data_IF_046378190295
#
_entry.id   IF_046378190295
#
_cell.length_a   1.000
_cell.length_b   1.000
_cell.length_c   1.000
_cell.angle_alpha   90.00
_cell.angle_beta   90.00
_cell.angle_gamma   90.00
#
_symmetry.space_group_name_H-M   'P 1'
#
loop_
_entity.id
_entity.type
_entity.pdbx_description
1 polymer ?
#
# COMPACT_ATOMS: atom_id res chain seq x y z
N UNK A 1 8.56 -7.58 -6.21
CA UNK A 1 7.05 -7.50 -6.77
C UNK A 1 7.45 -6.20 -7.61
N UNK A 2 6.40 -6.37 -8.79
CA UNK A 2 6.18 -5.08 -9.67
C UNK A 2 4.51 -4.09 -9.31
N UNK A 3 4.67 -2.87 -9.20
CA UNK A 3 3.68 -2.08 -8.18
C UNK A 3 3.06 -1.14 -9.62
N UNK A 4 1.96 -0.93 -9.64
CA UNK A 4 1.14 -0.38 -10.53
C UNK A 4 0.63 1.08 -10.18
N UNK A 5 1.13 2.27 -10.41
CA UNK A 5 0.47 3.30 -9.90
C UNK A 5 -0.16 3.88 -11.36
N UNK A 6 -1.60 4.01 -10.66
CA UNK A 6 -2.69 4.05 -11.87
C UNK A 6 -3.05 5.48 -11.83
N UNK A 7 -2.68 6.23 -12.92
CA UNK A 7 -3.26 7.95 -13.50
C UNK A 7 -4.94 8.07 -13.98
N UNK A 8 -6.02 7.42 -13.17
CA UNK A 8 -7.12 7.00 -13.89
C UNK A 8 -8.01 5.72 -14.15
N UNK A 9 -7.66 5.40 -15.78
CA UNK A 9 -7.97 4.32 -16.07
C UNK A 9 -6.90 3.27 -16.49
N UNK A 10 -6.73 2.10 -16.25
CA UNK A 10 -5.52 1.43 -16.44
C UNK A 10 -5.34 1.60 -18.17
N UNK A 11 -3.77 1.89 -18.70
CA UNK A 11 -3.53 2.05 -19.60
C UNK A 11 -4.09 1.03 -20.76
N UNK A 12 -4.07 -0.69 -20.45
CA UNK A 12 -3.83 -1.78 -21.11
C UNK A 12 -5.62 -1.97 -21.22
N UNK A 13 -6.32 -1.20 -20.80
CA UNK A 13 -8.31 -1.52 -20.57
C UNK A 13 -8.60 -1.04 -22.43
N UNK A 14 -8.50 -1.89 -22.84
CA UNK A 14 -9.66 -2.12 -23.89
C UNK A 14 -11.16 -2.25 -24.12
N UNK A 15 -12.08 -1.53 -24.20
CA UNK A 15 -13.64 -1.62 -23.34
C UNK A 15 -14.32 -1.09 -24.90
N UNK A 16 -14.85 -2.09 -25.84
CA UNK A 16 -15.97 -2.13 -26.46
C UNK A 16 -16.90 -1.75 -25.51
N UNK A 17 -18.16 -1.13 -25.22
CA UNK A 17 -19.46 -1.14 -24.54
C UNK A 17 -20.57 -1.11 -25.65
N UNK A 18 -21.23 -2.01 -25.43
CA UNK A 18 -22.49 -2.43 -26.33
C UNK A 18 -23.19 -0.97 -26.76
N UNK A 19 -23.16 0.56 -26.37
CA UNK A 19 -23.22 1.54 -26.85
C UNK A 19 -22.58 2.38 -27.42
N UNK A 20 -21.31 2.12 -28.50
CA UNK A 20 -20.70 2.71 -29.12
C UNK A 20 -19.85 3.33 -28.28
N UNK A 21 -19.60 3.80 -26.89
CA UNK A 21 -18.51 4.02 -26.18
C UNK A 21 -17.15 3.18 -25.77
N UNK A 22 -16.67 3.51 -26.39
CA UNK A 22 -15.14 3.24 -26.21
C UNK A 22 -14.17 3.72 -25.45
N UNK A 23 -13.93 2.71 -23.78
CA UNK A 23 -13.31 3.05 -23.33
C UNK A 23 -12.25 2.65 -23.33
N UNK A 24 -11.17 3.49 -23.48
CA UNK A 24 -9.38 3.01 -23.66
C UNK A 24 -8.55 3.63 -23.08
N UNK A 25 -8.26 3.23 -22.40
CA UNK A 25 -6.87 3.48 -21.33
C UNK A 25 -5.97 4.22 -22.14
N UNK A 26 -5.12 4.69 -21.45
CA UNK A 26 -4.12 5.65 -22.21
C UNK A 26 -3.27 4.50 -23.42
N UNK A 27 -3.00 3.62 -23.46
CA UNK A 27 -2.73 2.28 -24.39
C UNK A 27 -3.12 2.45 -25.67
N UNK A 28 -4.76 2.57 -25.65
CA UNK A 28 -5.82 2.32 -26.33
C UNK A 28 -6.13 3.37 -27.29
N UNK A 29 -5.90 4.57 -26.57
CA UNK A 29 -6.47 6.20 -26.87
C UNK A 29 -5.84 6.40 -28.36
N UNK A 30 -6.79 7.07 -29.54
CA UNK A 30 -6.03 7.23 -30.69
C UNK A 30 -4.90 8.41 -30.33
N UNK A 31 -4.15 8.71 -31.51
CA UNK A 31 -3.43 9.94 -31.39
C UNK A 31 -3.99 11.11 -31.59
N UNK A 32 -4.24 11.89 -30.16
CA UNK A 32 -4.98 12.95 -30.12
C UNK A 32 -3.97 14.08 -31.20
N UNK A 33 -4.48 14.17 -32.16
CA UNK A 33 -3.92 14.99 -33.03
C UNK A 33 -3.27 16.52 -32.80
N UNK A 34 -2.23 16.49 -33.58
CA UNK A 34 -1.16 17.54 -33.10
C UNK A 34 -1.17 18.92 -32.89
N UNK A 35 -2.61 19.22 -32.34
CA UNK A 35 -2.72 20.51 -31.77
C UNK A 35 -2.72 20.17 -30.43
N UNK A 36 -1.58 20.62 -29.32
CA UNK A 36 -1.18 20.58 -28.20
C UNK A 36 -2.03 22.05 -27.11
N UNK A 37 -2.34 22.57 -27.86
CA UNK A 37 -2.78 24.15 -27.37
C UNK A 37 -4.24 23.89 -26.98
N UNK A 38 -5.52 23.20 -27.22
CA UNK A 38 -6.52 23.69 -27.15
C UNK A 38 -7.07 22.64 -25.50
N UNK A 39 -5.79 22.10 -24.90
CA UNK A 39 -6.31 21.24 -24.05
C UNK A 39 -6.22 22.02 -22.39
N UNK A 40 -4.78 23.01 -22.61
CA UNK A 40 -4.64 23.63 -21.00
C UNK A 40 -5.71 24.36 -20.36
N UNK A 41 -6.75 24.66 -21.20
CA UNK A 41 -8.52 24.92 -20.20
C UNK A 41 -9.41 24.83 -19.59
N UNK A 42 -9.19 22.62 -20.43
CA UNK A 42 -10.17 21.84 -19.41
C UNK A 42 -9.60 21.53 -17.86
N UNK A 43 -9.56 22.60 -17.20
CA UNK A 43 -9.65 21.84 -15.75
C UNK A 43 -10.19 20.76 -15.10
N UNK A 44 -9.12 19.52 -14.55
CA UNK A 44 -9.68 18.87 -13.84
C UNK A 44 -11.41 18.21 -13.48
N UNK A 45 -12.22 19.21 -13.77
CA UNK A 45 -13.29 19.00 -13.45
C UNK A 45 -14.31 17.70 -14.51
N UNK A 46 -14.56 16.64 -13.31
CA UNK A 46 -15.05 15.46 -13.84
C UNK A 46 -16.14 15.87 -14.75
N UNK A 47 -16.43 16.83 -15.98
CA UNK A 47 -17.93 17.30 -16.24
C UNK A 47 -18.12 16.79 -17.18
N UNK A 48 -18.97 15.70 -17.09
CA UNK A 48 -19.53 14.82 -18.03
C UNK A 48 -19.69 15.84 -19.27
N UNK A 49 -19.24 15.56 -20.44
CA UNK A 49 -19.56 16.48 -21.22
C UNK A 49 -21.10 15.82 -22.04
N UNK A 50 -21.97 16.50 -22.09
CA UNK A 50 -23.32 16.03 -22.19
C UNK A 50 -23.35 15.21 -23.58
N UNK A 51 -22.70 15.80 -24.64
CA UNK A 51 -22.92 15.23 -26.04
C UNK A 51 -22.16 14.13 -26.60
N UNK A 52 -21.45 13.42 -25.51
CA UNK A 52 -20.29 12.83 -25.76
C UNK A 52 -19.05 13.13 -26.31
N UNK A 53 -18.04 12.14 -26.06
CA UNK A 53 -17.24 10.75 -26.46
C UNK A 53 -16.29 10.19 -25.90
N UNK A 54 -16.25 9.60 -24.97
CA UNK A 54 -14.51 8.85 -24.80
C UNK A 54 -13.94 9.73 -23.08
N UNK A 55 -14.53 8.81 -21.54
CA UNK A 55 -13.26 9.66 -20.78
C UNK A 55 -12.07 8.81 -21.66
N UNK A 56 -10.80 9.41 -21.98
CA UNK A 56 -9.79 9.08 -22.70
C UNK A 56 -8.64 9.36 -21.77
N UNK A 57 -7.92 8.63 -21.15
CA UNK A 57 -7.04 8.79 -20.13
C UNK A 57 -5.85 9.45 -21.23
N UNK A 58 -5.37 10.33 -20.53
CA UNK A 58 -4.09 10.88 -20.95
C UNK A 58 -2.92 10.97 -20.46
N UNK A 59 -2.86 10.04 -19.38
CA UNK A 59 -1.51 9.80 -18.56
C UNK A 59 -1.08 8.42 -18.64
N UNK A 60 -0.09 7.75 -18.85
CA UNK A 60 0.34 6.35 -18.81
C UNK A 60 0.37 6.47 -17.32
N UNK A 61 0.05 5.24 -17.18
CA UNK A 61 0.71 4.14 -15.90
C UNK A 61 1.92 4.20 -15.80
N UNK A 62 2.73 3.46 -14.40
CA UNK A 62 3.93 3.88 -14.02
C UNK A 62 4.10 2.30 -13.39
N UNK A 63 5.13 1.73 -13.49
CA UNK A 63 5.11 0.29 -13.60
C UNK A 63 6.52 0.46 -12.58
N UNK A 64 6.60 0.20 -10.91
CA UNK A 64 7.59 0.38 -10.24
C UNK A 64 8.27 -1.00 -9.88
N UNK A 65 9.03 -1.34 -10.50
CA UNK A 65 9.63 -2.79 -9.56
C UNK A 65 10.59 -2.30 -8.47
N UNK A 66 10.87 -3.27 -7.93
CA UNK A 66 12.37 -3.89 -6.52
C UNK A 66 11.89 -5.00 -6.67
N UNK A 67 13.52 -5.86 -7.20
CA UNK A 67 13.84 -7.10 -7.02
C UNK A 67 15.13 -7.36 -6.93
N UNK A 68 15.83 -8.10 -5.78
CA UNK A 68 17.41 -8.59 -5.66
C UNK A 68 18.32 -7.43 -5.77
N UNK A 69 18.06 -6.34 -5.54
CA UNK A 69 18.69 -4.99 -6.03
C UNK A 69 18.74 -4.42 -6.86
N UNK A 70 17.93 -4.86 -7.93
CA UNK A 70 17.43 -4.35 -9.24
C UNK A 70 16.04 -3.16 -8.83
N UNK A 71 15.90 -1.97 -9.05
CA UNK A 71 15.13 -1.28 -9.25
C UNK A 71 14.93 0.10 -10.47
N UNK A 72 13.40 0.03 -10.98
CA UNK A 72 13.41 0.65 -11.46
C UNK A 72 11.91 1.25 -12.01
N UNK A 73 11.73 2.41 -12.67
CA UNK A 73 10.65 2.57 -13.25
C UNK A 73 10.06 2.08 -14.29
N UNK A 74 9.18 1.56 -15.30
CA UNK A 74 9.07 1.50 -16.81
C UNK A 74 7.49 2.05 -16.74
N UNK A 75 7.40 2.58 -18.27
CA UNK A 75 5.87 2.79 -18.79
C UNK A 75 5.78 2.04 -19.95
N UNK A 76 4.66 1.64 -20.42
CA UNK A 76 3.81 1.23 -21.66
C UNK A 76 3.56 2.42 -22.78
N UNK A 77 4.78 2.12 -23.60
CA UNK A 77 4.16 3.46 -24.62
C UNK A 77 2.97 3.41 -25.09
N UNK A 78 2.36 4.52 -26.24
CA UNK A 78 1.29 4.17 -26.94
C UNK A 78 1.51 3.47 -27.98
N UNK A 79 0.89 3.07 -28.91
CA UNK A 79 0.89 2.08 -29.87
C UNK A 79 1.36 1.36 -29.98
N UNK A 80 2.18 0.29 -28.54
CA UNK A 80 2.77 -0.98 -28.90
C UNK A 80 1.42 -2.11 -29.08
N UNK A 81 2.06 -3.14 -30.09
CA UNK A 81 1.00 -3.70 -30.32
C UNK A 81 1.33 -4.78 -29.79
N UNK A 82 -0.27 -5.52 -28.80
CA UNK A 82 0.06 -6.87 -28.16
C UNK A 82 -0.09 -7.88 -29.20
N UNK A 83 -0.21 -7.83 -30.57
CA UNK A 83 -0.54 -8.66 -31.41
C UNK A 83 0.33 -9.67 -31.86
N UNK A 84 0.67 -10.54 -30.63
CA UNK A 84 1.97 -11.43 -30.49
C UNK A 84 3.76 -11.27 -30.26
N UNK A 85 3.66 -10.44 -30.10
CA UNK A 85 5.28 -10.01 -29.49
C UNK A 85 5.50 -9.29 -28.06
N UNK A 86 6.18 -9.58 -27.38
CA UNK A 86 7.13 -8.25 -26.38
C UNK A 86 6.94 -7.09 -26.84
N UNK A 87 6.17 -6.34 -26.12
CA UNK A 87 5.80 -4.90 -25.41
C UNK A 87 7.00 -4.60 -25.20
N UNK A 88 7.85 -3.16 -26.21
CA UNK A 88 8.94 -2.53 -25.60
C UNK A 88 8.61 -1.37 -24.60
N UNK A 89 9.15 -1.45 -23.56
CA UNK A 89 9.02 -0.67 -22.48
C UNK A 89 10.19 0.67 -22.46
N UNK A 90 9.84 1.92 -21.72
CA UNK A 90 10.63 3.07 -21.48
C UNK A 90 11.26 2.79 -20.52
N UNK A 91 12.09 2.05 -19.78
CA UNK A 91 12.79 1.85 -18.40
C UNK A 91 13.09 3.64 -17.78
N UNK A 92 13.03 3.87 -16.53
CA UNK A 92 13.73 4.71 -15.59
C UNK A 92 14.71 4.37 -14.16
N UNK A 93 15.68 4.92 -14.09
CA UNK A 93 16.43 5.25 -15.09
C UNK A 93 17.01 4.40 -16.17
N UNK A 94 17.11 4.32 -17.63
CA UNK A 94 17.80 3.34 -18.58
C UNK A 94 18.49 2.40 -18.39
N UNK A 95 17.61 1.24 -18.65
CA UNK A 95 18.65 -0.12 -18.05
C UNK A 95 18.47 -0.98 -18.89
N UNK A 96 19.37 -2.01 -19.15
CA UNK A 96 19.24 -3.27 -20.40
C UNK A 96 18.35 -4.19 -20.18
N UNK A 97 17.79 -4.02 -19.06
CA UNK A 97 16.55 -5.12 -18.82
C UNK A 97 15.87 -5.16 -19.62
N UNK A 98 15.17 -6.29 -20.18
CA UNK A 98 14.83 -6.72 -21.11
C UNK A 98 13.24 -7.25 -20.53
N UNK A 99 11.90 -6.23 -20.60
CA UNK A 99 10.96 -6.03 -20.00
C UNK A 99 10.14 -7.01 -21.29
N UNK A 100 9.23 -8.02 -21.10
CA UNK A 100 8.38 -8.55 -21.85
C UNK A 100 7.16 -8.44 -20.95
N UNK A 101 5.64 -8.19 -22.07
CA UNK A 101 4.97 -7.96 -21.30
C UNK A 101 3.60 -9.06 -22.22
N UNK A 102 2.74 -9.84 -21.29
CA UNK A 102 1.77 -10.70 -21.54
C UNK A 102 0.39 -10.53 -21.37
N UNK A 103 -0.32 -10.59 -22.57
CA UNK A 103 -1.81 -10.20 -21.81
C UNK A 103 -2.41 -11.66 -21.66
N UNK A 104 -3.41 -11.74 -20.75
CA UNK A 104 -4.11 -12.95 -20.46
C UNK A 104 -5.38 -12.51 -20.10
N UNK A 105 -6.53 -13.54 -20.85
CA UNK A 105 -7.92 -13.60 -20.34
C UNK A 105 -8.30 -13.02 -18.62
N UNK A 106 -8.77 -12.35 -18.26
CA UNK A 106 -8.53 -12.17 -17.46
C UNK A 106 -9.98 -12.73 -16.53
N UNK A 107 -10.22 -12.61 -15.27
CA UNK A 107 -11.54 -12.92 -14.62
C UNK A 107 -12.53 -12.06 -14.85
N UNK A 108 -13.79 -12.15 -14.67
CA UNK A 108 -15.14 -10.89 -14.92
C UNK A 108 -14.94 -10.00 -13.52
N UNK A 109 -14.45 -9.10 -14.34
CA UNK A 109 -14.73 -7.51 -13.53
C UNK A 109 -13.36 -6.76 -13.19
N UNK A 110 -11.86 -7.64 -13.29
CA UNK A 110 -11.12 -6.98 -13.67
C UNK A 110 -10.65 -6.56 -14.49
N UNK A 111 -9.96 -4.94 -14.45
CA UNK A 111 -9.84 -3.43 -15.30
C UNK A 111 -8.36 -3.81 -15.74
N UNK A 112 -7.81 -4.69 -16.53
CA UNK A 112 -6.55 -5.08 -17.02
C UNK A 112 -6.97 -5.99 -17.83
N UNK A 113 -5.93 -6.35 -19.10
CA UNK A 113 -5.91 -7.47 -19.94
C UNK A 113 -4.17 -8.00 -19.37
N UNK A 114 -3.32 -7.55 -18.88
CA UNK A 114 -2.28 -7.32 -18.69
C UNK A 114 -2.02 -8.70 -17.50
N UNK A 115 -1.92 -9.83 -17.71
CA UNK A 115 -1.50 -11.57 -16.55
C UNK A 115 0.02 -11.64 -16.39
N UNK A 116 0.84 -11.11 -17.16
CA UNK A 116 2.30 -11.69 -16.66
C UNK A 116 3.13 -10.59 -17.16
N UNK A 117 4.41 -10.50 -16.57
CA UNK A 117 5.62 -9.96 -16.52
C UNK A 117 6.72 -10.09 -16.52
N UNK A 118 7.23 -10.36 -17.42
CA UNK A 118 8.98 -11.32 -17.34
C UNK A 118 10.24 -10.16 -17.51
N UNK A 119 11.20 -10.28 -16.51
CA UNK A 119 12.22 -9.11 -16.68
C UNK A 119 13.43 -9.95 -16.94
N UNK A 120 14.18 -9.69 -17.77
CA UNK A 120 15.52 -10.56 -17.99
C UNK A 120 16.60 -9.55 -17.64
N UNK A 121 17.59 -10.03 -16.86
CA UNK A 121 18.91 -8.80 -17.03
C UNK A 121 19.29 -9.17 -17.43
N UNK A 122 20.71 -8.30 -17.51
CA UNK A 122 22.37 -8.29 -18.17
C UNK A 122 23.02 -9.85 -17.91
N UNK A 123 23.11 -10.45 -17.11
CA UNK A 123 23.65 -11.98 -17.21
C UNK A 123 21.88 -13.42 -17.32
N UNK A 124 20.92 -12.47 -17.82
CA UNK A 124 20.35 -13.83 -18.72
C UNK A 124 19.62 -14.11 -17.71
N UNK A 125 19.57 -13.50 -16.16
CA UNK A 125 18.47 -14.40 -15.28
C UNK A 125 16.98 -13.64 -15.88
N UNK A 126 16.20 -14.59 -15.18
CA UNK A 126 14.41 -14.39 -15.98
C UNK A 126 13.78 -14.36 -14.43
N UNK A 127 12.71 -13.23 -14.66
CA UNK A 127 12.02 -12.80 -13.32
C UNK A 127 10.42 -12.82 -13.74
N UNK A 128 9.91 -13.74 -13.50
CA UNK A 128 8.46 -14.04 -13.75
C UNK A 128 7.90 -13.60 -12.59
N UNK A 129 6.32 -12.47 -13.67
CA UNK A 129 5.64 -11.88 -12.39
C UNK A 129 4.08 -12.50 -13.12
N UNK A 130 4.00 -13.47 -12.29
CA UNK A 130 2.20 -13.89 -13.09
C UNK A 130 0.66 -13.83 -11.74
N UNK A 131 1.39 -13.60 -10.37
CA UNK A 131 0.34 -13.73 -9.34
C UNK A 131 -0.39 -12.41 -9.50
N UNK A 132 -1.15 -11.87 -9.65
CA UNK A 132 -1.99 -10.50 -9.79
C UNK A 132 -2.38 -10.21 -8.15
N UNK A 133 -2.00 -9.28 -7.61
CA UNK A 133 -2.48 -8.52 -6.57
C UNK A 133 -3.60 -7.73 -7.23
N UNK A 134 -5.50 -7.27 -6.33
CA UNK A 134 -6.17 -6.43 -7.15
C UNK A 134 -6.66 -5.89 -6.14
N UNK A 135 -6.78 -4.08 -6.45
CA UNK A 135 -7.12 -3.27 -5.61
C UNK A 135 -8.54 -3.17 -5.62
N UNK A 136 -9.75 -3.08 -4.84
CA UNK A 136 -11.25 -2.99 -5.49
C UNK A 136 -11.39 -1.37 -4.98
N UNK A 137 -12.30 -0.67 -5.94
CA UNK A 137 -12.53 0.59 -5.88
C UNK A 137 -14.02 0.46 -5.75
N UNK A 138 -14.57 0.67 -4.64
CA UNK A 138 -15.76 0.65 -4.19
C UNK A 138 -16.43 1.95 -5.02
N UNK A 139 -17.54 1.89 -6.30
CA UNK A 139 -18.29 3.38 -6.72
C UNK A 139 -19.55 3.13 -6.29
N UNK A 140 -20.08 4.08 -5.44
CA UNK A 140 -21.03 4.50 -4.95
C UNK A 140 -21.98 4.67 -6.22
N UNK A 141 -23.14 4.01 -7.27
CA UNK A 141 -23.78 4.23 -8.11
C UNK A 141 -25.13 4.77 -7.21
N UNK A 142 -25.56 6.02 -7.07
CA UNK A 142 -26.83 6.78 -6.63
C UNK A 142 -27.92 6.23 -7.71
N UNK A 143 -28.68 4.90 -6.95
CA UNK A 143 -29.91 3.93 -7.28
C UNK A 143 -30.92 5.08 -8.16
N UNK A 144 -31.46 6.08 -7.27
CA UNK A 144 -32.56 6.99 -6.94
C UNK A 144 -32.46 7.66 -5.68
N UNK A 145 -32.69 9.45 -6.71
CA UNK A 145 -32.84 9.90 -5.96
C UNK A 145 -34.19 10.12 -5.39
N UNK A 146 -34.54 8.79 -3.98
CA UNK A 146 -35.81 9.32 -3.43
C UNK A 146 -35.66 10.19 -2.12
N UNK A 147 -35.95 11.47 -3.06
CA UNK A 147 -36.17 12.66 -1.82
C UNK A 147 -37.28 12.22 -0.56
N UNK A 148 -37.18 11.23 -0.09
CA UNK A 148 -38.34 10.80 0.89
C UNK A 148 -37.68 11.90 1.95
N UNK A 149 -38.29 13.15 1.90
CA UNK A 149 -38.57 14.12 2.93
C UNK A 149 -38.63 13.34 4.53
N UNK A 150 -38.10 13.25 5.14
CA UNK A 150 -38.40 13.14 6.52
C UNK A 150 -38.72 14.74 7.63
N UNK A 151 -40.15 14.14 7.67
CA UNK A 151 -40.69 15.56 7.92
C UNK A 151 -40.18 15.32 9.64
N UNK A 152 -40.28 16.58 10.26
CA UNK A 152 -39.85 16.53 11.38
C UNK A 152 -38.44 16.61 12.82
N UNK A 153 -37.52 16.83 11.89
CA UNK A 153 -35.89 17.32 12.78
C UNK A 153 -35.37 18.12 12.45
N UNK A 154 -35.91 19.34 12.84
CA UNK A 154 -35.55 21.10 12.46
C UNK A 154 -35.42 21.07 11.02
N UNK A 155 -34.98 22.37 10.21
CA UNK A 155 -34.90 23.05 9.24
C UNK A 155 -33.48 22.14 8.28
N UNK A 156 -33.30 21.25 8.37
CA UNK A 156 -32.46 20.73 8.02
C UNK A 156 -32.81 19.38 7.21
N UNK A 157 -32.08 19.30 5.86
CA UNK A 157 -32.80 18.27 5.12
C UNK A 157 -31.88 17.44 5.05
N UNK A 158 -32.13 16.18 5.33
CA UNK A 158 -31.10 14.81 5.37
C UNK A 158 -31.82 13.77 3.48
N UNK A 159 -30.94 13.70 3.09
CA UNK A 159 -30.83 13.10 1.99
C UNK A 159 -30.63 11.58 2.30
N UNK A 160 -31.23 10.59 1.99
CA UNK A 160 -30.65 9.28 1.61
C UNK A 160 -30.67 8.74 0.71
N UNK A 161 -29.57 8.33 0.38
CA UNK A 161 -29.08 7.55 -0.90
C UNK A 161 -28.86 6.11 -0.95
N UNK A 162 -29.47 5.72 -1.69
CA UNK A 162 -29.51 4.06 -2.12
C UNK A 162 -28.44 4.22 -3.32
N UNK A 163 -27.27 3.42 -2.63
CA UNK A 163 -26.69 2.60 -3.25
C UNK A 163 -26.15 1.53 -4.19
N UNK A 164 -26.05 1.38 -5.05
CA UNK A 164 -25.44 0.01 -6.04
C UNK A 164 -23.96 -0.12 -5.37
N UNK A 165 -23.85 -1.21 -5.17
CA UNK A 165 -22.30 -1.29 -5.05
C UNK A 165 -21.90 -1.97 -6.39
N UNK A 166 -20.79 -1.35 -7.14
CA UNK A 166 -20.39 -1.77 -8.21
C UNK A 166 -19.06 -1.67 -7.61
N UNK A 167 -18.50 -2.66 -7.87
CA UNK A 167 -16.68 -3.05 -7.44
C UNK A 167 -16.11 -3.28 -8.57
N UNK A 168 -14.97 -2.28 -8.87
CA UNK A 168 -14.24 -2.68 -10.22
C UNK A 168 -13.04 -2.70 -9.46
N UNK A 169 -12.16 -4.14 -10.17
CA UNK A 169 -11.15 -4.70 -9.55
C UNK A 169 -9.95 -4.17 -10.49
N UNK A 170 -9.01 -3.99 -10.12
CA UNK A 170 -7.72 -3.23 -10.65
C UNK A 170 -6.44 -3.83 -10.32
N UNK A 171 -5.37 -4.43 -10.87
CA UNK A 171 -4.70 -5.01 -10.38
C UNK A 171 -3.51 -4.08 -10.60
N UNK A 172 -3.20 -4.09 -9.09
CA UNK A 172 -2.34 -3.13 -8.65
C UNK A 172 -1.05 -3.36 -8.46
N UNK A 173 -0.59 -4.89 -8.43
CA UNK A 173 0.48 -5.80 -8.10
C UNK A 173 0.79 -6.51 -8.96
N UNK A 174 1.91 -7.38 -9.16
CA UNK A 174 2.35 -8.74 -9.92
C UNK A 174 3.28 -9.01 -8.95
N UNK A 175 3.00 -10.68 -8.57
CA UNK A 175 4.17 -10.86 -7.47
C UNK A 175 5.41 -11.94 -8.09
N UNK A 176 6.51 -11.98 -7.97
CA UNK A 176 7.54 -13.03 -8.61
C UNK A 176 7.24 -14.16 -8.31
N UNK A 177 6.84 -15.10 -9.45
CA UNK A 177 6.52 -16.27 -9.24
C UNK A 177 7.50 -17.54 -9.12
N UNK A 178 8.60 -17.08 -10.09
CA UNK A 178 9.80 -17.89 -10.83
C UNK A 178 11.02 -17.16 -10.94
N UNK A 179 11.69 -17.33 -10.69
CA UNK A 179 13.57 -17.02 -11.16
C UNK A 179 14.12 -18.35 -12.12
N UNK A 180 14.29 -17.93 -13.24
CA UNK A 180 15.11 -18.72 -14.26
C UNK A 180 16.81 -18.43 -14.60
N UNK A 181 17.82 -18.59 -13.89
CA UNK A 181 18.81 -19.10 -14.64
C UNK A 181 19.04 -19.49 -15.83
N UNK A 182 19.17 -18.46 -17.28
CA UNK A 182 19.39 -19.45 -18.65
C UNK A 182 20.33 -20.30 -19.26
N UNK A 183 21.40 -20.15 -18.47
CA UNK A 183 22.69 -20.46 -18.57
C UNK A 183 22.69 -22.30 -18.29
N UNK A 184 22.19 -21.91 -16.48
CA UNK A 184 22.15 -22.94 -16.03
C UNK A 184 21.48 -24.13 -15.91
N UNK A 185 19.80 -23.51 -16.12
CA UNK A 185 18.31 -23.73 -16.46
C UNK A 185 17.64 -23.98 -14.99
N UNK A 186 18.41 -23.36 -14.16
CA UNK A 186 17.98 -23.71 -12.54
C UNK A 186 16.49 -22.64 -11.85
N UNK A 187 15.72 -23.44 -11.37
CA UNK A 187 15.06 -22.79 -10.87
C UNK A 187 14.63 -22.44 -9.51
N UNK A 188 14.13 -21.05 -9.52
CA UNK A 188 13.72 -20.79 -8.11
C UNK A 188 12.24 -20.59 -8.35
N UNK A 189 11.72 -21.25 -7.87
CA UNK A 189 9.64 -21.18 -7.74
C UNK A 189 9.09 -20.28 -6.57
N UNK A 190 8.13 -19.87 -6.51
CA UNK A 190 7.84 -18.73 -5.23
C UNK A 190 6.27 -18.99 -5.32
N UNK A 191 5.52 -19.51 -4.35
CA UNK A 191 3.97 -19.85 -4.18
C UNK A 191 3.57 -19.03 -2.72
N UNK A 192 2.86 -18.43 -3.70
CA UNK A 192 1.52 -17.88 -2.41
C UNK A 192 0.22 -18.18 -2.66
N UNK A 193 -0.15 -17.88 -1.56
CA UNK A 193 -1.19 -18.09 -0.60
C UNK A 193 -2.45 -16.22 -0.73
N UNK A 194 -3.53 -16.88 -1.17
CA UNK A 194 -4.82 -15.65 -1.15
C UNK A 194 -4.73 -15.22 0.44
N UNK A 195 -5.26 -14.13 0.68
CA UNK A 195 -5.77 -13.31 1.96
C UNK A 195 -6.39 -12.33 1.20
N UNK A 196 -7.19 -11.55 1.85
CA UNK A 196 -8.51 -10.59 1.97
C UNK A 196 -7.62 -9.10 3.24
N UNK A 197 -6.92 -8.49 2.37
CA UNK A 197 -6.71 -7.08 3.04
C UNK A 197 -7.89 -5.91 2.72
N UNK A 198 -7.91 -5.49 4.00
CA UNK A 198 -8.77 -4.29 3.95
C UNK A 198 -7.63 -3.17 5.11
N UNK A 199 -6.99 -2.24 3.95
CA UNK A 199 -6.96 -0.92 4.21
C UNK A 199 -8.03 0.06 4.43
N UNK A 200 -7.99 0.57 5.38
CA UNK A 200 -8.69 1.98 5.51
C UNK A 200 -7.99 3.12 5.51
N UNK A 201 -8.39 3.78 4.17
CA UNK A 201 -7.69 4.95 3.82
C UNK A 201 -8.01 6.36 4.87
N UNK A 202 -7.58 7.02 4.79
CA UNK A 202 -8.19 8.19 5.43
C UNK A 202 -9.26 8.72 5.44
N UNK A 203 -10.01 9.25 6.08
CA UNK A 203 -11.21 10.04 6.08
C UNK A 203 -10.99 11.18 5.40
N UNK A 204 -11.93 11.13 4.13
CA UNK A 204 -11.42 12.41 3.56
C UNK A 204 -13.04 13.47 3.81
N UNK A 205 -12.49 14.54 5.04
CA UNK A 205 -13.82 14.99 4.73
C UNK A 205 -13.77 16.33 3.51
N UNK A 206 -14.34 16.07 2.39
CA UNK A 206 -14.85 16.94 1.23
C UNK A 206 -16.06 17.81 2.08
N UNK A 207 -15.59 19.33 1.94
CA UNK A 207 -16.75 20.36 1.93
C UNK A 207 -16.98 20.81 0.99
N UNK A 208 -17.97 20.71 0.14
CA UNK A 208 -18.42 21.77 -0.63
C UNK A 208 -19.01 23.00 -0.43
N UNK A 209 -18.52 24.41 -0.13
CA UNK A 209 -18.98 25.83 -0.03
C UNK A 209 -19.71 26.48 -1.33
N UNK A 210 -21.11 26.26 -0.91
CA UNK A 210 -22.06 26.94 -2.12
C UNK A 210 -21.68 27.99 -1.45
N UNK A 211 -22.15 28.73 -2.79
CA UNK A 211 -21.94 30.31 -2.25
C UNK A 211 -23.24 30.92 -1.51
N UNK A 212 -24.55 29.82 -1.71
CA UNK A 212 -25.69 30.04 -1.29
C UNK A 212 -25.79 29.24 0.07
N UNK A 213 -25.07 30.23 1.29
CA UNK A 213 -25.57 29.57 2.50
C UNK A 213 -25.57 28.29 3.30
N UNK A 214 -25.28 27.05 2.77
CA UNK A 214 -25.08 25.60 2.86
C UNK A 214 -23.79 25.16 3.13
N UNK A 215 -23.48 24.82 3.54
CA UNK A 215 -21.94 23.78 3.45
C UNK A 215 -22.82 22.27 3.84
N UNK A 216 -22.40 21.66 2.65
CA UNK A 216 -22.37 20.08 3.07
C UNK A 216 -21.53 19.16 3.49
N UNK A 217 -21.17 18.80 4.18
CA UNK A 217 -19.69 17.82 4.78
C UNK A 217 -20.50 16.60 3.96
N UNK A 218 -19.37 15.83 3.13
CA UNK A 218 -19.26 14.37 2.69
C UNK A 218 -18.26 13.93 3.70
N UNK A 219 -18.68 12.64 4.67
CA UNK A 219 -17.83 11.77 5.24
C UNK A 219 -17.48 10.64 4.26
N UNK A 220 -16.18 10.72 3.27
CA UNK A 220 -16.18 9.59 2.22
C UNK A 220 -15.04 8.88 2.84
N UNK A 221 -15.90 7.82 3.69
CA UNK A 221 -15.22 6.63 4.01
C UNK A 221 -14.30 5.75 2.87
N UNK A 222 -13.12 6.62 2.35
CA UNK A 222 -12.20 5.38 1.14
C UNK A 222 -11.99 4.27 2.08
N UNK A 223 -12.48 2.98 1.76
CA UNK A 223 -11.81 1.81 1.90
C UNK A 223 -10.90 1.37 0.92
N UNK A 224 -9.93 0.82 0.81
CA UNK A 224 -8.68 0.05 -0.22
C UNK A 224 -9.36 -1.52 0.56
N UNK A 225 -9.95 -2.03 -0.30
CA UNK A 225 -10.01 -3.84 -0.30
C UNK A 225 -9.54 -4.60 -1.08
N UNK A 226 -9.09 -5.75 -1.09
CA UNK A 226 -7.93 -6.07 -2.45
C UNK A 226 -7.49 -7.70 -1.59
N UNK A 227 -7.61 -8.48 -2.81
CA UNK A 227 -6.81 -9.57 -2.89
C UNK A 227 -5.55 -9.55 -2.86
N UNK A 228 -5.15 -9.89 -2.06
CA UNK A 228 -3.72 -9.29 -1.52
C UNK A 228 -3.16 -11.11 -1.58
N UNK A 229 -1.73 -11.45 -1.90
CA UNK A 229 -0.45 -12.86 -1.47
C UNK A 229 0.35 -12.16 -0.75
N UNK A 230 0.50 -13.55 -0.08
CA UNK A 230 1.43 -13.41 0.83
C UNK A 230 2.55 -14.63 0.74
N UNK A 231 3.86 -14.42 1.03
CA UNK A 231 4.54 -16.31 0.42
C UNK A 231 4.09 -17.05 1.40
N UNK A 232 3.97 -18.19 0.69
CA UNK A 232 3.78 -19.35 1.07
C UNK A 232 4.70 -20.27 1.28
N UNK A 233 5.75 -20.50 0.10
CA UNK A 233 6.90 -20.94 0.19
C UNK A 233 7.88 -21.08 -0.89
N UNK A 234 9.15 -21.23 -1.22
CA UNK A 234 9.77 -20.98 -2.36
C UNK A 234 10.74 -22.54 -2.44
N UNK A 235 10.76 -22.82 -3.47
CA UNK A 235 11.37 -24.18 -4.23
C UNK A 235 12.35 -24.39 -5.12
N UNK A 236 13.45 -25.08 -4.84
CA UNK A 236 14.88 -24.82 -5.54
C UNK A 236 15.20 -26.07 -6.86
N UNK A 237 15.73 -25.63 -7.89
CA UNK A 237 15.55 -26.93 -7.96
C UNK A 237 16.68 -28.29 -7.69
N UNK A 238 17.35 -28.12 -7.01
CA UNK A 238 18.08 -29.11 -6.13
C UNK A 238 17.19 -29.87 -4.87
N UNK A 239 15.94 -29.45 -4.67
CA UNK A 239 15.21 -30.22 -3.95
C UNK A 239 14.65 -29.19 -2.74
N UNK A 240 15.60 -28.47 -2.21
CA UNK A 240 15.35 -27.33 -0.88
C UNK A 240 14.10 -26.41 -1.03
N UNK A 241 13.28 -26.60 0.32
CA UNK A 241 12.39 -25.63 0.53
C UNK A 241 12.46 -24.91 1.18
N UNK A 242 11.75 -23.89 1.47
CA UNK A 242 11.69 -22.42 2.41
C UNK A 242 9.84 -22.56 2.82
N UNK A 243 9.55 -22.92 3.91
CA UNK A 243 7.75 -22.58 3.71
C UNK A 243 7.82 -21.69 5.23
N UNK A 244 6.87 -20.97 5.08
CA UNK A 244 6.29 -19.51 5.57
C UNK A 244 4.85 -20.04 6.25
N UNK A 245 4.77 -19.91 7.76
CA UNK A 245 3.79 -20.54 8.19
C UNK A 245 3.15 -19.03 9.17
N UNK A 246 1.97 -19.10 8.76
CA UNK A 246 1.05 -17.93 9.65
C UNK A 246 0.15 -18.27 10.66
N UNK A 247 0.15 -17.41 11.26
CA UNK A 247 -0.67 -17.74 12.66
C UNK A 247 -1.98 -18.44 12.26
N UNK A 248 -2.33 -19.14 12.96
CA UNK A 248 -4.43 -19.66 12.81
C UNK A 248 -4.89 -18.03 13.13
N UNK A 249 -4.66 -17.05 14.05
CA UNK A 249 -5.22 -16.19 14.42
C UNK A 249 -5.07 -14.96 13.66
N UNK A 250 -6.34 -14.29 13.31
CA UNK A 250 -6.07 -12.92 12.57
C UNK A 250 -5.21 -11.64 13.27
N UNK A 251 -4.38 -11.20 12.76
CA UNK A 251 -3.77 -9.80 13.34
C UNK A 251 -5.10 -9.31 14.25
N UNK A 252 -5.03 -8.19 15.29
CA UNK A 252 -5.57 -7.26 15.88
C UNK A 252 -5.44 -5.72 15.58
N UNK A 253 -4.18 -5.96 14.63
CA UNK A 253 -4.18 -4.27 13.98
C UNK A 253 -4.77 -4.34 12.48
N UNK A 254 -4.96 -5.84 11.66
CA UNK A 254 -5.18 -5.85 10.25
C UNK A 254 -6.14 -7.22 10.57
N UNK A 255 -7.66 -7.23 10.11
CA UNK A 255 -8.73 -7.83 10.23
C UNK A 255 -8.55 -8.58 9.07
N UNK A 256 -8.37 -10.38 8.83
CA UNK A 256 -8.23 -10.67 7.93
C UNK A 256 -6.92 -11.32 7.64
N UNK A 257 -6.09 -10.21 7.84
CA UNK A 257 -4.43 -10.62 8.18
C UNK A 257 -3.96 -11.44 8.91
N UNK A 258 -2.84 -12.81 8.53
CA UNK A 258 -2.05 -13.10 9.71
C UNK A 258 -0.77 -12.87 9.82
N UNK A 259 -0.41 -12.89 11.28
CA UNK A 259 1.00 -12.60 11.25
C UNK A 259 1.88 -13.70 10.83
N UNK A 260 3.30 -13.68 10.39
CA UNK A 260 3.93 -14.84 9.87
C UNK A 260 4.36 -15.39 11.02
N UNK A 261 4.83 -16.75 11.65
CA UNK A 261 4.85 -17.06 13.12
C UNK A 261 6.16 -17.79 12.46
N UNK A 262 6.31 -18.51 11.84
CA UNK A 262 7.58 -19.43 11.27
C UNK A 262 8.39 -19.54 10.11
N UNK A 263 9.18 -19.59 9.32
CA UNK A 263 10.27 -19.74 8.64
C UNK A 263 10.89 -21.12 8.73
N UNK A 264 10.45 -22.52 7.87
CA UNK A 264 11.14 -23.41 7.64
C UNK A 264 11.93 -23.85 6.57
N UNK A 265 13.09 -24.11 7.09
CA UNK A 265 13.78 -24.48 5.94
C UNK A 265 14.23 -25.80 5.90
N UNK A 266 13.77 -26.48 4.77
CA UNK A 266 13.74 -27.91 5.04
C UNK A 266 14.92 -27.98 3.43
N UNK A 267 16.59 -29.10 4.01
CA UNK A 267 16.90 -29.33 2.32
C UNK A 267 16.22 -30.59 2.29
N UNK A 268 16.67 -31.26 0.55
CA UNK A 268 16.53 -32.65 -0.31
C UNK A 268 16.98 -33.75 0.93
N UNK A 269 18.16 -33.44 1.89
CA UNK A 269 18.43 -34.75 2.88
C UNK A 269 17.27 -34.74 3.78
N UNK A 270 16.79 -33.74 4.23
CA UNK A 270 15.16 -34.12 5.34
C UNK A 270 15.80 -32.85 6.49
N UNK A 271 16.95 -32.29 6.38
CA UNK A 271 17.83 -31.48 7.79
C UNK A 271 16.30 -30.71 7.57
N UNK A 272 15.86 -30.50 8.66
CA UNK A 272 14.76 -28.44 9.04
C UNK A 272 16.06 -27.85 9.93
N UNK A 273 15.27 -26.79 9.41
CA UNK A 273 15.81 -25.56 10.54
C UNK A 273 14.68 -24.44 10.44
N UNK A 274 14.09 -23.91 11.84
CA UNK A 274 13.06 -23.59 12.05
C UNK A 274 13.19 -21.94 12.81
N UNK A 275 12.93 -21.10 12.34
CA UNK A 275 13.38 -19.79 12.64
C UNK A 275 11.34 -19.11 13.47
N UNK A 276 11.37 -19.17 14.50
CA UNK A 276 10.08 -18.65 15.09
C UNK A 276 10.42 -17.07 15.40
N UNK A 277 9.12 -16.04 15.03
CA UNK A 277 8.67 -15.01 14.93
C UNK A 277 8.16 -14.50 16.22
N UNK A 278 8.52 -14.20 17.30
CA UNK A 278 7.33 -13.77 18.28
C UNK A 278 6.67 -12.22 18.15
N UNK A 279 6.10 -11.72 18.26
CA UNK A 279 5.37 -10.50 18.84
C UNK A 279 4.70 -10.20 19.77
N UNK A 280 4.41 -9.05 19.80
CA UNK A 280 3.79 -8.58 20.82
C UNK A 280 3.03 -7.02 19.94
N UNK A 281 1.72 -6.94 20.79
CA UNK A 281 0.57 -5.82 20.44
C UNK A 281 1.29 -4.86 21.60
N UNK A 282 1.79 -3.34 21.40
CA UNK A 282 1.51 -2.36 21.73
C UNK A 282 0.12 -1.39 21.74
N UNK A 283 -0.37 -1.26 22.92
CA UNK A 283 -1.61 -0.33 23.13
C UNK A 283 -1.42 0.99 23.45
N UNK A 284 -0.64 1.99 23.36
CA UNK A 284 -0.12 3.21 24.08
C UNK A 284 1.49 2.83 24.56
N UNK A 285 1.40 2.28 26.13
CA UNK A 285 2.27 2.34 26.96
C UNK A 285 2.36 0.49 27.46
N UNK A 286 0.94 0.14 26.94
CA UNK A 286 0.33 -0.97 27.45
C UNK A 286 1.20 -2.51 26.38
N UNK A 287 1.87 -3.07 26.81
CA UNK A 287 2.38 -4.65 26.32
C UNK A 287 1.10 -5.15 26.10
N UNK A 288 0.65 -6.27 25.43
CA UNK A 288 -0.43 -6.97 25.36
C UNK A 288 0.25 -8.47 24.58
N UNK A 289 0.17 -9.07 24.97
CA UNK A 289 0.66 -10.78 24.27
C UNK A 289 -0.46 -10.89 22.81
N UNK A 290 0.34 -11.40 22.03
CA UNK A 290 -0.23 -11.47 20.91
C UNK A 290 -1.45 -12.71 20.76
N UNK A 291 -1.07 -13.65 21.39
CA UNK A 291 -2.37 -14.76 21.23
C UNK A 291 -3.49 -13.86 22.79
N UNK A 292 -3.33 -12.62 23.46
CA UNK A 292 -4.17 -12.90 24.54
C UNK A 292 -5.04 -11.64 23.55
N UNK A 293 -5.39 -11.70 22.09
CA UNK A 293 -5.63 -10.71 21.30
C UNK A 293 -7.00 -11.26 20.81
N UNK A 294 -7.98 -11.28 21.62
CA UNK A 294 -9.58 -11.86 20.65
C UNK A 294 -10.34 -10.32 20.04
N UNK A 295 -11.16 -10.91 19.10
CA UNK A 295 -11.96 -10.60 18.37
C UNK A 295 -12.39 -8.90 18.86
N UNK A 296 -11.85 -7.80 18.31
CA UNK A 296 -12.26 -6.65 18.70
C UNK A 296 -13.08 -6.02 17.50
N UNK A 297 -13.56 -5.28 18.37
CA UNK A 297 -14.48 -3.71 17.30
C UNK A 297 -13.12 -3.62 16.38
N UNK A 298 -13.74 -2.77 15.16
CA UNK A 298 -12.96 -2.14 14.37
C UNK A 298 -12.28 -0.72 15.10
N UNK A 299 -12.69 -0.32 15.88
CA UNK A 299 -12.26 1.08 16.58
C UNK A 299 -10.98 0.38 17.24
N UNK A 300 -10.56 -0.29 18.09
CA UNK A 300 -10.32 -1.11 19.16
C UNK A 300 -9.04 -1.69 18.17
N UNK A 301 -9.00 -2.44 17.36
CA UNK A 301 -8.39 -2.81 16.37
C UNK A 301 -7.03 -2.05 15.46
N UNK A 302 -7.46 -0.65 15.12
CA UNK A 302 -6.97 0.82 14.81
C UNK A 302 -5.83 1.03 16.11
N UNK A 303 -5.94 1.07 17.34
CA UNK A 303 -5.67 1.32 18.72
C UNK A 303 -4.26 0.62 18.67
N UNK A 304 -3.89 -0.96 18.10
CA UNK A 304 -3.08 -1.69 18.31
C UNK A 304 -1.96 -1.95 17.14
N UNK A 305 -1.11 -1.73 17.56
CA UNK A 305 0.17 -1.86 16.62
C UNK A 305 1.51 -3.05 16.73
N UNK A 306 0.97 -4.01 15.88
CA UNK A 306 1.82 -5.19 16.03
C UNK A 306 3.63 -4.64 15.98
N UNK A 307 4.25 -5.56 16.96
CA UNK A 307 5.61 -5.31 16.78
C UNK A 307 6.90 -6.64 16.63
N UNK A 308 7.66 -6.98 15.95
CA UNK A 308 8.04 -8.43 16.07
C UNK A 308 8.97 -8.13 17.36
N UNK A 309 8.83 -9.11 18.13
CA UNK A 309 9.68 -8.75 19.55
C UNK A 309 11.22 -9.38 19.93
N UNK A 310 11.02 -10.94 18.72
CA UNK A 310 12.29 -11.46 19.06
C UNK A 310 11.89 -12.23 17.72
N UNK A 311 13.44 -13.08 17.39
CA UNK A 311 13.50 -14.04 16.25
C UNK A 311 14.48 -15.34 17.55
N UNK A 312 13.48 -16.63 16.95
CA UNK A 312 14.17 -18.06 17.85
C UNK A 312 15.02 -18.33 16.56
N UNK A 313 15.81 -19.43 16.28
CA UNK A 313 16.07 -20.24 15.78
C UNK A 313 15.96 -21.60 16.49
N UNK A 314 15.13 -22.33 16.20
CA UNK A 314 15.22 -23.90 16.77
C UNK A 314 15.95 -24.96 16.36
N UNK A 315 16.74 -25.86 16.15
CA UNK A 315 17.57 -26.78 16.36
C UNK A 315 16.62 -27.85 16.79
N UNK A 316 16.84 -29.44 16.44
CA UNK A 316 15.93 -30.48 17.34
C UNK A 316 15.90 -30.62 18.27
N UNK A 317 16.68 -30.17 19.43
CA UNK A 317 16.76 -29.84 21.20
C UNK A 317 16.91 -28.76 21.34
N UNK A 318 16.85 -27.90 21.15
CA UNK A 318 17.29 -26.23 21.18
C UNK A 318 16.69 -25.31 20.62
N UNK A 319 16.26 -24.29 21.63
CA UNK A 319 15.81 -22.70 21.02
C UNK A 319 16.93 -21.94 20.92
N UNK A 320 17.14 -20.63 20.56
CA UNK A 320 17.99 -20.27 20.32
C UNK A 320 17.53 -18.89 20.41
N UNK A 321 17.49 -17.86 21.00
CA UNK A 321 17.01 -16.62 20.58
C UNK A 321 17.46 -15.75 19.91
N UNK A 322 17.82 -15.46 18.63
CA UNK A 322 18.89 -14.97 17.56
C UNK A 322 18.66 -13.55 17.31
N UNK A 323 17.68 -13.05 17.76
CA UNK A 323 17.49 -11.67 18.09
C UNK A 323 16.43 -11.69 18.74
N UNK A 324 16.60 -10.10 19.61
CA UNK A 324 15.55 -9.18 20.25
C UNK A 324 15.55 -7.76 19.93
N UNK A 325 13.96 -7.69 19.91
CA UNK A 325 14.13 -6.13 19.46
C UNK A 325 13.16 -5.30 19.93
N UNK A 326 13.36 -4.02 20.50
CA UNK A 326 12.91 -3.10 21.45
C UNK A 326 12.59 -2.11 20.25
N UNK A 327 11.44 -1.28 20.74
CA UNK A 327 10.69 0.31 19.42
C UNK A 327 10.50 0.91 20.71
N UNK A 328 10.46 2.43 20.13
CA UNK A 328 10.60 3.81 20.60
C UNK A 328 8.91 3.69 20.97
N UNK A 329 8.46 3.47 21.94
CA UNK A 329 7.19 3.86 22.66
C UNK A 329 6.73 5.11 22.62
N UNK A 330 5.39 5.21 23.15
CA UNK A 330 4.91 6.70 23.44
C UNK A 330 5.66 7.11 24.60
N UNK A 331 5.24 6.46 25.88
CA UNK A 331 5.81 6.68 27.03
C UNK A 331 7.57 7.27 26.76
N UNK A 332 8.31 7.05 25.58
CA UNK A 332 9.83 7.49 26.14
C UNK A 332 9.68 8.82 24.87
N UNK A 333 8.67 9.54 24.21
CA UNK A 333 8.95 10.72 23.53
C UNK A 333 7.70 11.43 24.22
N UNK A 334 6.04 10.94 25.10
CA UNK A 334 5.24 11.72 25.47
C UNK A 334 5.70 11.96 26.86
N UNK A 335 5.11 13.34 27.66
CA UNK A 335 5.22 12.97 29.24
C UNK A 335 4.02 12.30 29.56
N UNK A 336 3.78 11.57 30.71
CA UNK A 336 3.17 11.06 31.44
C UNK A 336 1.34 11.59 31.46
N UNK A 337 1.81 12.92 31.60
CA UNK A 337 0.61 14.02 31.92
C UNK A 337 -0.03 14.66 30.86
N UNK A 338 0.69 14.06 29.40
CA UNK A 338 -0.46 14.79 28.12
C UNK A 338 -1.31 13.87 27.81
N UNK A 339 -2.92 14.67 27.44
CA UNK A 339 -4.21 13.70 27.17
C UNK A 339 -3.66 12.78 26.19
N UNK A 340 -2.69 12.90 25.30
CA UNK A 340 -2.36 11.93 24.53
C UNK A 340 -1.94 10.86 24.91
N UNK A 341 -1.56 10.27 26.23
CA UNK A 341 -0.83 9.47 26.86
C UNK A 341 -1.84 7.97 26.52
N UNK A 342 -3.02 8.27 26.82
CA UNK A 342 -3.92 6.67 27.36
C UNK A 342 -4.86 6.07 26.37
N UNK A 343 -4.92 6.68 25.15
CA UNK A 343 -5.49 6.28 23.96
C UNK A 343 -5.74 6.37 22.36
N UNK A 344 -4.43 7.10 22.41
CA UNK A 344 -5.05 7.77 20.95
C UNK A 344 -3.23 8.05 19.76
N UNK A 345 -2.58 6.90 20.18
CA UNK A 345 -1.74 6.25 19.07
C UNK A 345 -2.35 5.45 18.75
N UNK A 346 -3.31 5.87 17.43
CA UNK A 346 -4.46 5.18 16.61
C UNK A 346 -3.97 5.27 15.46
N UNK A 347 -4.02 4.40 14.29
CA UNK A 347 -3.72 4.06 13.02
C UNK A 347 -5.35 4.53 12.69
N UNK A 348 -5.17 6.04 13.12
CA UNK A 348 -6.48 6.82 12.72
C UNK A 348 -5.49 8.27 11.70
N UNK A 349 -6.12 8.21 10.59
CA UNK A 349 -5.41 9.17 9.60
C UNK A 349 -5.34 10.25 9.84
N UNK A 350 -6.18 10.80 10.88
CA UNK A 350 -6.44 12.25 11.49
C UNK A 350 -4.84 12.33 12.32
N UNK A 351 -4.27 11.77 12.95
CA UNK A 351 -2.96 11.87 13.32
C UNK A 351 -1.79 10.81 13.28
N UNK A 352 -1.81 10.29 11.64
CA UNK A 352 -1.03 10.25 10.86
C UNK A 352 -0.49 11.65 9.95
N UNK A 353 1.07 11.44 8.87
CA UNK A 353 1.20 12.06 8.18
C UNK A 353 1.34 11.17 6.68
N UNK A 354 1.23 12.03 6.12
CA UNK A 354 1.28 11.13 4.40
C UNK A 354 2.03 9.96 4.44
N UNK A 355 3.13 9.98 5.05
CA UNK A 355 3.66 8.34 5.00
C UNK A 355 3.61 8.08 6.24
N UNK A 356 2.18 8.18 7.03
CA UNK A 356 1.72 6.96 8.09
C UNK A 356 2.37 7.35 9.10
N UNK A 357 3.41 8.02 9.74
CA UNK A 357 4.02 8.44 10.98
C UNK A 357 3.01 9.03 11.85
N UNK A 358 2.92 8.79 12.93
CA UNK A 358 2.26 9.64 13.98
C UNK A 358 2.49 10.63 14.10
N UNK A 359 2.00 11.97 13.78
CA UNK A 359 2.15 13.49 13.93
C UNK A 359 1.75 14.13 15.95
N UNK A 360 0.96 13.44 16.58
CA UNK A 360 0.93 14.00 17.67
C UNK A 360 -0.53 14.64 17.87
N UNK A 361 -1.16 15.26 16.75
CA UNK A 361 -2.21 16.20 16.96
C UNK A 361 -3.12 15.80 15.99
N UNK A 362 -4.54 15.66 15.75
CA UNK A 362 -5.51 15.63 14.34
C UNK A 362 -5.00 16.90 13.27
N UNK A 363 -5.03 16.15 12.06
CA UNK A 363 -5.42 17.60 10.82
C UNK A 363 -6.39 18.46 11.61
N UNK A 364 -5.91 19.57 11.33
CA UNK A 364 -6.52 21.11 11.67
C UNK A 364 -7.10 21.56 10.51
N UNK A 365 -8.14 21.30 10.34
CA UNK A 365 -8.82 22.63 9.33
C UNK A 365 -8.37 23.93 9.28
N UNK A 366 -7.21 24.15 8.10
CA UNK A 366 -7.14 25.28 8.14
C UNK A 366 -7.78 26.20 7.02
N UNK A 367 -8.47 27.36 7.25
CA UNK A 367 -8.67 28.38 6.13
C UNK A 367 -7.47 28.96 5.47
N UNK A 368 -7.65 29.04 4.33
CA UNK A 368 -6.44 29.71 3.34
C UNK A 368 -6.98 30.95 3.98
N UNK A 369 -6.06 31.45 4.33
CA UNK A 369 -6.86 33.42 3.98
C UNK A 369 -7.41 33.64 3.18
N UNK A 370 -7.96 33.32 1.82
CA UNK A 370 -8.96 32.99 0.84
C UNK A 370 -10.44 32.45 1.07
N UNK A 371 -10.70 32.26 2.27
CA UNK A 371 -11.39 31.21 2.79
C UNK A 371 -11.87 29.76 1.78
N UNK A 372 -10.58 28.90 1.59
CA UNK A 372 -10.90 27.93 0.92
C UNK A 372 -10.28 27.22 2.08
N UNK A 373 -11.21 26.04 2.47
CA UNK A 373 -10.83 25.14 3.39
C UNK A 373 -10.02 24.17 2.76
N UNK A 374 -8.52 24.45 3.00
CA UNK A 374 -7.61 23.52 2.68
C UNK A 374 -7.14 22.59 3.93
N UNK A 375 -6.64 21.59 3.51
CA UNK A 375 -6.47 20.42 4.63
C UNK A 375 -4.84 21.01 4.80
N UNK A 376 -4.51 22.18 6.24
CA UNK A 376 -3.55 22.21 6.33
C UNK A 376 -2.53 20.93 7.02
N UNK A 377 -1.78 20.57 6.43
CA UNK A 377 -0.55 19.58 7.03
C UNK A 377 0.16 20.37 7.51
N UNK A 378 -0.36 20.12 9.27
CA UNK A 378 0.69 20.44 10.02
C UNK A 378 1.70 19.71 10.56
N UNK A 379 2.56 20.69 10.53
CA UNK A 379 3.87 20.03 11.26
C UNK A 379 4.05 19.58 11.77
N UNK A 380 4.67 18.58 11.54
CA UNK A 380 5.11 17.06 12.55
C UNK A 380 5.54 17.81 13.89
N UNK A 381 4.86 17.46 14.80
CA UNK A 381 5.27 17.60 16.34
C UNK A 381 6.82 16.40 16.55
N UNK A 382 8.03 17.21 16.78
CA UNK A 382 8.99 16.45 16.88
C UNK A 382 9.17 15.64 18.64
N UNK A 383 9.34 14.39 17.48
CA UNK A 383 9.56 13.46 18.61
C UNK A 383 7.87 11.93 18.43
N UNK A 384 6.83 12.47 17.83
CA UNK A 384 5.95 11.92 17.42
C UNK A 384 6.31 10.60 16.29
N UNK A 385 6.46 10.84 15.31
CA UNK A 385 6.75 10.51 14.28
C UNK A 385 7.88 9.52 14.36
N UNK A 386 8.97 9.36 15.73
CA UNK A 386 9.67 8.38 16.36
C UNK A 386 9.02 7.26 16.80
N UNK A 387 7.74 7.33 17.16
CA UNK A 387 7.00 6.19 17.98
C UNK A 387 6.92 5.16 17.24
N UNK A 388 6.69 4.11 17.13
CA UNK A 388 6.61 2.80 16.85
C UNK A 388 7.81 2.76 15.91
N UNK A 389 9.79 3.73 15.97
CA UNK A 389 10.86 2.81 15.12
C UNK A 389 11.36 2.04 15.98
N UNK A 390 11.96 1.42 15.40
CA UNK A 390 13.06 0.38 16.04
C UNK A 390 14.13 0.90 16.88
N UNK A 391 14.35 0.70 18.00
CA UNK A 391 14.86 1.43 19.25
C UNK A 391 16.32 0.71 19.05
N UNK A 392 16.03 -0.66 19.22
CA UNK A 392 17.17 -1.29 19.67
C UNK A 392 17.31 -3.10 19.54
N UNK A 393 18.45 -3.49 18.70
CA UNK A 393 18.58 -4.72 18.43
C UNK A 393 19.41 -5.39 19.15
N UNK A 394 19.14 -6.31 20.44
CA UNK A 394 19.75 -7.32 20.89
C UNK A 394 20.26 -8.48 20.26
N UNK A 395 22.00 -9.17 20.03
CA UNK A 395 21.97 -9.80 19.29
C UNK A 395 22.57 -11.30 20.26
N UNK A 396 22.67 -12.62 19.94
CA UNK A 396 23.14 -13.79 20.79
C UNK A 396 24.36 -13.64 21.21
N UNK A 397 24.94 -12.69 21.19
CA UNK A 397 25.92 -12.67 21.56
C UNK A 397 26.71 -11.46 22.58
N UNK A 398 24.77 -11.07 22.93
CA UNK A 398 25.05 -9.88 24.21
C UNK A 398 25.32 -8.58 23.80
N UNK A 399 26.03 -8.23 22.27
CA UNK A 399 26.17 -7.14 21.59
C UNK A 399 24.72 -6.66 21.38
N UNK A 400 24.92 -5.16 21.34
CA UNK A 400 23.35 -4.26 20.82
C UNK A 400 23.81 -3.70 19.48
N UNK A 401 22.43 -3.05 18.59
CA UNK A 401 22.32 -1.95 17.84
C UNK A 401 21.52 -1.06 18.58
N UNK A 402 21.63 -0.07 19.13
CA UNK A 402 20.51 1.11 19.48
C UNK A 402 20.52 2.67 18.15
N UNK A 403 19.75 2.87 17.96
CA UNK A 403 19.24 4.04 17.06
C UNK A 403 18.56 4.99 17.76
N UNK A 404 18.88 6.26 16.98
CA UNK A 404 18.63 7.42 17.58
C UNK A 404 17.90 7.87 16.37
N UNK A 405 16.61 8.32 16.38
CA UNK A 405 16.31 9.38 15.19
C UNK A 405 16.21 10.64 15.40
N UNK A 406 15.48 11.61 14.26
CA UNK A 406 15.25 13.07 14.03
C UNK A 406 14.49 12.96 12.61
N UNK A 407 13.50 13.92 12.86
CA UNK A 407 12.49 14.09 12.17
C UNK A 407 13.47 14.93 10.66
N UNK A 408 12.65 14.12 9.69
CA UNK A 408 13.11 15.18 8.63
C UNK A 408 12.95 16.92 8.38
N UNK A 409 13.69 17.02 7.60
CA UNK A 409 13.90 18.83 7.12
C UNK A 409 13.81 19.24 6.03
N UNK A 410 13.52 19.81 5.22
CA UNK A 410 13.60 20.14 3.64
C UNK A 410 13.56 22.34 3.96
N UNK A 411 14.93 22.61 3.14
CA UNK A 411 14.62 24.12 3.09
C UNK A 411 14.06 24.74 2.60
N UNK A 412 13.17 25.21 2.50
CA UNK A 412 12.38 26.23 1.77
C UNK A 412 12.31 27.42 2.35
N UNK A 413 12.91 28.35 1.20
CA UNK A 413 13.14 30.41 1.05
C UNK A 413 14.32 30.24 2.00
N UNK A 414 15.13 29.17 2.01
CA UNK A 414 16.40 29.51 3.03
C UNK A 414 16.14 29.18 4.45
N UNK A 415 14.71 28.62 4.46
CA UNK A 415 14.98 27.89 6.31
C UNK A 415 14.29 27.00 5.70
N UNK A 416 15.16 26.11 7.01
CA UNK A 416 14.86 25.32 7.23
C UNK A 416 13.48 24.37 8.04
N UNK A 417 12.73 23.88 7.60
CA UNK A 417 11.38 23.79 8.10
C UNK A 417 11.44 22.19 8.30
N UNK A 418 10.56 21.45 9.24
CA UNK A 418 10.35 20.45 9.14
C UNK A 418 9.19 19.74 8.49
N UNK A 419 10.04 18.31 8.14
CA UNK A 419 8.90 17.80 6.92
C UNK A 419 8.81 16.20 7.89
N UNK A 420 8.00 15.45 6.70
CA UNK A 420 7.27 14.25 7.40
C UNK A 420 7.97 13.23 6.85
N UNK A 421 8.19 12.03 8.53
CA UNK A 421 9.00 10.89 8.90
C UNK A 421 10.24 11.17 9.52
N UNK A 422 11.13 10.41 9.54
CA UNK A 422 11.97 10.45 10.49
C UNK A 422 13.25 9.34 9.62
N UNK A 423 14.23 10.01 10.06
CA UNK A 423 15.73 9.32 9.22
C UNK A 423 16.56 8.92 11.01
N UNK A 424 17.27 8.19 10.79
CA UNK A 424 18.10 7.28 11.76
C UNK A 424 19.13 8.69 11.76
N UNK A 425 19.24 9.44 12.61
CA UNK A 425 20.59 10.23 13.00
C UNK A 425 21.34 9.37 13.38
N UNK A 426 21.41 8.41 14.15
CA UNK A 426 22.73 7.44 15.17
C UNK A 426 22.66 6.22 15.05
N UNK A 427 23.72 5.37 14.66
CA UNK A 427 23.81 3.94 15.03
C UNK A 427 24.76 3.75 15.93
N UNK A 428 24.57 3.09 17.36
CA UNK A 428 25.66 3.35 18.34
C UNK A 428 25.52 1.14 18.05
N UNK A 429 27.03 0.76 18.19
CA UNK A 429 27.29 -1.04 18.40
C UNK A 429 27.92 -1.20 19.97
N UNK A 430 27.09 -1.64 20.53
CA UNK A 430 27.84 -2.47 21.54
C UNK A 430 28.32 -3.58 21.05
N UNK A 431 29.75 -4.36 21.60
CA UNK A 431 30.59 -5.12 21.25
C UNK A 431 30.70 -5.59 22.91
N UNK A 432 30.16 -7.24 23.55
CA UNK A 432 30.45 -7.74 24.74
C UNK A 432 31.47 -8.72 24.95
#
# INVERSE_FOLDING_TARGET
MIHRTINGLPDDLYRTTPANYNVSGYFYTPVISDNPCSFLYRSVGYYPDPDNKVNQDSEPDEFQFNFLGKQGTFIIPKNSSFTGGPVKVLTKPQSNLDVQLYQTAMPFGIKTDLGKIVITDDNGIQYWFTELQTTIKKKSKVISDSSKFIPNIGTEKFYHYEYDLVFDYYVTDWALTKIIDLNSKEEINLEYEYFFAQIKSPEVLTSYISSSTRDYYWDDKNMLKGDQKRLKSISFSNGDKVNFEYSTQSRCDSIWDKALQKIRIKNNSGNEIEYGLNYVYYKGNTEINFDACVSQTEDESLSKWLFLKSITKNASSSSIKIAEFDYIRSSDKIAPNTPANSSHVRKNVRYQDFFGYYKGSPVKNCYDPNGVNGICLTTPLAGYSEIGSLKKIIYPTGGSSTFEYEGNSIVENGAEKPFYGVRIKRSLKMMV
#
